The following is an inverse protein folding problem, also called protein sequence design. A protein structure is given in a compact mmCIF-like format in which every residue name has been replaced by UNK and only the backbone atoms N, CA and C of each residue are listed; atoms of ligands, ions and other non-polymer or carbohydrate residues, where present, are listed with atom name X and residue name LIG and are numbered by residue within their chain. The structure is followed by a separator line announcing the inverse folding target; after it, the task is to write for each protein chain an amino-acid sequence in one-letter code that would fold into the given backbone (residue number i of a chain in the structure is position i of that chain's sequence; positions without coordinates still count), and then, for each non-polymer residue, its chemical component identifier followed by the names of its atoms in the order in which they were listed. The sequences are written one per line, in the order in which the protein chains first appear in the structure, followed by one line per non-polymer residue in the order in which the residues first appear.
data_IF_148291655925
#
_entry.id   IF_148291655925
#
_cell.length_a   1.000
_cell.length_b   1.000
_cell.length_c   1.000
_cell.angle_alpha   90.00
_cell.angle_beta   90.00
_cell.angle_gamma   90.00
#
_symmetry.space_group_name_H-M   'P 1'
#
loop_
_entity.id
_entity.type
_entity.pdbx_description
1 polymer ?
#
# COMPACT_ATOMS: atom_id res chain seq x y z
N UNK A 1 48.73 -24.12 15.46
CA UNK A 1 48.03 -23.59 16.28
C UNK A 1 46.99 -22.98 16.94
N UNK A 2 47.59 -21.59 16.84
CA UNK A 2 47.07 -20.49 17.13
C UNK A 2 46.34 -19.24 16.25
N UNK A 3 47.39 -19.46 14.89
CA UNK A 3 46.36 -18.70 13.75
C UNK A 3 45.36 -18.96 13.11
N UNK A 4 44.77 -20.42 13.58
CA UNK A 4 43.59 -20.71 13.09
C UNK A 4 42.10 -20.64 13.87
N UNK A 5 42.36 -19.92 14.81
CA UNK A 5 41.19 -19.15 16.20
C UNK A 5 40.93 -17.77 15.80
N UNK A 6 41.81 -17.01 15.29
CA UNK A 6 42.17 -15.21 14.72
C UNK A 6 40.23 -15.29 13.18
N UNK A 7 40.79 -16.12 12.80
CA UNK A 7 39.73 -16.32 11.59
C UNK A 7 38.67 -16.46 11.62
N UNK A 8 38.03 -17.50 12.64
CA UNK A 8 36.96 -17.93 13.09
C UNK A 8 36.09 -16.72 13.57
N UNK A 9 36.72 -15.64 14.11
CA UNK A 9 35.99 -14.49 14.95
C UNK A 9 35.68 -13.52 14.33
N UNK A 10 36.30 -13.22 13.10
CA UNK A 10 35.83 -12.14 12.35
C UNK A 10 34.27 -12.83 11.64
N UNK A 11 33.85 -13.62 11.41
CA UNK A 11 32.64 -14.14 10.68
C UNK A 11 31.27 -13.94 11.51
N UNK A 12 31.85 -13.72 12.87
CA UNK A 12 30.88 -13.50 13.88
C UNK A 12 29.69 -12.16 13.89
N UNK A 13 30.43 -11.14 13.01
CA UNK A 13 29.37 -10.02 13.15
C UNK A 13 29.31 -9.47 12.20
N UNK A 14 28.23 -10.17 11.07
CA UNK A 14 27.42 -9.31 10.17
C UNK A 14 25.41 -8.98 10.68
N UNK A 15 25.73 -7.77 11.41
CA UNK A 15 23.95 -7.15 11.76
C UNK A 15 23.86 -6.92 11.00
N UNK A 16 22.26 -8.02 10.17
CA UNK A 16 21.65 -7.58 8.79
C UNK A 16 20.61 -6.54 9.40
N UNK A 17 21.30 -5.20 9.15
CA UNK A 17 20.63 -3.45 9.37
C UNK A 17 19.27 -4.05 8.14
N UNK A 18 18.31 -5.08 8.51
CA UNK A 18 16.96 -4.87 8.25
C UNK A 18 16.29 -3.36 8.24
N UNK A 19 16.62 -2.72 7.32
CA UNK A 19 15.90 -1.78 7.45
C UNK A 19 14.54 -1.48 6.74
N UNK A 20 13.23 -2.00 7.83
CA UNK A 20 12.19 -2.70 7.67
C UNK A 20 11.62 -1.35 7.29
N UNK A 21 11.72 -0.96 6.38
CA UNK A 21 10.61 -0.03 5.48
C UNK A 21 9.51 -0.09 6.05
N UNK A 22 8.97 1.08 6.40
CA UNK A 22 7.45 1.51 7.59
C UNK A 22 6.71 1.25 5.96
N UNK A 23 5.72 0.40 6.39
CA UNK A 23 4.62 0.23 5.50
C UNK A 23 3.27 0.93 6.30
N UNK A 24 2.64 1.73 4.77
CA UNK A 24 1.44 2.19 5.28
C UNK A 24 0.08 0.91 5.72
N UNK A 25 -0.97 1.10 5.86
CA UNK A 25 -2.31 0.73 5.88
C UNK A 25 -2.62 0.17 4.51
N UNK A 26 -2.32 1.05 3.62
CA UNK A 26 -2.91 1.07 2.24
C UNK A 26 -1.82 0.12 1.68
N UNK A 27 -0.28 -0.13 1.92
CA UNK A 27 0.55 -0.90 1.42
C UNK A 27 0.24 -2.65 2.02
N UNK A 28 -0.77 -2.27 3.09
CA UNK A 28 -0.97 -4.08 3.63
C UNK A 28 -1.84 -4.53 2.52
N UNK A 29 -1.82 -4.83 1.58
CA UNK A 29 -3.30 -5.26 0.99
C UNK A 29 -3.44 -7.06 0.91
N UNK A 30 -2.24 -7.46 2.10
CA UNK A 30 -2.97 -9.06 1.94
C UNK A 30 -3.31 -8.67 3.02
N UNK A 31 -3.50 -7.75 4.04
CA UNK A 31 -4.91 -8.15 5.58
C UNK A 31 -5.83 -8.12 5.01
N UNK A 32 -6.44 -7.02 3.65
CA UNK A 32 -7.78 -6.57 3.39
C UNK A 32 -8.44 -7.02 2.17
N UNK A 33 -7.36 -7.26 1.45
CA UNK A 33 -8.14 -7.81 0.00
C UNK A 33 -9.15 -9.02 -0.11
N UNK A 34 -8.73 -9.87 0.61
CA UNK A 34 -9.83 -11.05 0.99
C UNK A 34 -10.95 -10.50 2.13
N UNK A 35 -10.76 -9.43 2.36
CA UNK A 35 -12.11 -9.04 2.87
C UNK A 35 -13.09 -8.31 1.94
N UNK A 36 -12.35 -7.49 1.34
CA UNK A 36 -12.99 -6.82 0.29
C UNK A 36 -13.96 -7.91 -0.93
N UNK A 37 -13.25 -9.02 -1.24
CA UNK A 37 -13.36 -9.37 -2.39
C UNK A 37 -15.32 -9.94 -2.03
N UNK A 38 -15.94 -9.65 -3.95
CA UNK A 38 -17.13 -10.21 -3.16
C UNK A 38 -18.05 -8.97 -2.89
N UNK A 39 -17.94 -8.01 -2.22
CA UNK A 39 -18.44 -6.86 -1.78
C UNK A 39 -18.26 -5.94 -2.31
N UNK A 40 -19.56 -4.85 -2.21
CA UNK A 40 -20.05 -3.69 -2.53
C UNK A 40 -19.03 -2.69 -1.59
N UNK A 41 -18.15 -2.21 -2.44
CA UNK A 41 -17.18 -1.52 -1.87
C UNK A 41 -17.35 0.12 -1.68
N UNK A 42 -17.30 1.05 -1.17
CA UNK A 42 -17.59 2.79 -1.14
C UNK A 42 -15.62 2.95 -0.88
N UNK A 43 -14.77 3.51 -1.47
CA UNK A 43 -13.71 4.23 -1.15
C UNK A 43 -13.58 5.97 -0.83
N UNK A 44 -13.42 6.14 0.54
CA UNK A 44 -12.66 7.60 0.75
C UNK A 44 -11.22 7.63 0.14
N UNK A 45 -11.24 8.67 -0.69
CA UNK A 45 -9.82 9.05 -1.66
C UNK A 45 -9.24 10.49 -2.23
N UNK A 46 -8.21 10.81 -1.60
CA UNK A 46 -7.75 11.96 -2.24
C UNK A 46 -6.55 11.52 -3.40
N UNK A 47 -6.18 12.94 -4.06
CA UNK A 47 -5.08 12.57 -4.52
C UNK A 47 -3.47 11.83 -3.99
N UNK A 48 -3.33 12.00 -2.42
CA UNK A 48 -2.36 11.61 -1.66
C UNK A 48 -2.49 10.05 -1.31
N UNK A 49 -4.14 9.41 -2.17
CA UNK A 49 -4.30 8.22 -1.35
C UNK A 49 -3.52 7.06 -2.28
N UNK A 50 -2.30 7.26 -2.00
CA UNK A 50 -1.11 6.16 -2.73
C UNK A 50 -0.76 5.11 -2.56
N UNK A 51 -0.46 3.85 -3.18
CA UNK A 51 -0.14 2.72 -2.07
C UNK A 51 1.72 2.46 -3.51
N UNK A 52 2.69 2.71 -2.56
CA UNK A 52 3.99 2.80 -3.73
C UNK A 52 3.74 4.39 -4.55
N UNK A 53 3.65 3.91 -5.66
CA UNK A 53 3.96 4.52 -6.96
C UNK A 53 2.27 4.33 -7.76
N UNK A 54 1.56 4.08 -7.25
CA UNK A 54 0.22 3.53 -7.53
C UNK A 54 -1.02 4.35 -6.93
N UNK A 55 -2.00 4.72 -7.15
CA UNK A 55 -2.96 5.19 -6.11
C UNK A 55 -4.34 3.74 -5.86
N UNK A 56 -5.18 4.19 -5.03
CA UNK A 56 -5.11 2.89 -4.02
C UNK A 56 -6.35 2.43 -5.05
N UNK A 57 -7.16 3.21 -5.76
CA UNK A 57 -8.20 3.10 -6.40
C UNK A 57 -8.12 1.97 -7.99
N UNK A 58 -6.71 2.01 -8.29
CA UNK A 58 -6.08 1.52 -9.30
C UNK A 58 -5.25 -0.08 -8.60
N UNK A 59 -4.62 0.08 -7.37
CA UNK A 59 -4.53 -1.03 -6.64
C UNK A 59 -5.72 -1.96 -6.79
N UNK A 60 -6.83 -1.42 -5.99
CA UNK A 60 -8.01 -2.10 -5.78
C UNK A 60 -8.83 -3.08 -7.14
N UNK A 61 -9.01 -2.10 -8.33
CA UNK A 61 -9.61 -2.48 -8.94
C UNK A 61 -8.18 -3.71 -9.95
N UNK A 62 -7.09 -3.41 -9.85
CA UNK A 62 -6.29 -4.64 -10.45
C UNK A 62 -6.64 -6.00 -10.10
N UNK A 63 -6.95 -6.06 -8.71
CA UNK A 63 -7.52 -7.70 -8.36
C UNK A 63 -8.71 -7.73 -8.79
N UNK A 64 -9.47 -7.49 -8.96
CA UNK A 64 -11.19 -7.33 -10.00
C UNK A 64 -12.06 -6.92 -8.40
N UNK A 65 -11.98 -6.29 -7.46
CA UNK A 65 -12.83 -5.57 -6.66
C UNK A 65 -13.71 -4.17 -6.99
N UNK A 66 -14.72 -4.62 -7.13
CA UNK A 66 -15.75 -4.27 -7.49
C UNK A 66 -16.51 -3.11 -6.33
N UNK A 67 -15.50 -1.71 -6.81
CA UNK A 67 -15.89 -0.17 -6.44
C UNK A 67 -17.01 0.46 -6.94
N UNK A 68 -18.12 0.81 -5.99
CA UNK A 68 -19.06 1.27 -6.34
C UNK A 68 -19.11 2.77 -6.87
N UNK A 69 -18.37 3.54 -5.15
CA UNK A 69 -18.73 5.00 -4.93
C UNK A 69 -17.39 5.11 -4.31
N UNK A 70 -16.87 6.21 -5.18
CA UNK A 70 -15.83 7.22 -4.56
C UNK A 70 -15.87 8.60 -3.78
N UNK A 71 -16.08 8.44 -3.02
CA UNK A 71 -16.32 9.86 -1.80
C UNK A 71 -14.64 10.71 -2.17
N UNK A 72 -14.72 11.66 -2.37
CA UNK A 72 -13.65 13.23 -2.33
C UNK A 72 -14.06 13.73 -1.93
N UNK A 73 -13.58 14.25 -0.85
CA UNK A 73 -13.67 15.27 0.51
C UNK A 73 -13.83 16.78 -0.22
N UNK A 74 -13.02 17.45 -0.88
CA UNK A 74 -12.71 18.66 -1.27
C UNK A 74 -12.17 18.80 -2.61
N UNK A 75 -11.21 17.80 -3.46
CA UNK A 75 -11.03 17.46 -4.50
C UNK A 75 -11.31 16.21 -4.86
N UNK A 76 -11.63 16.33 -6.31
CA UNK A 76 -11.62 15.03 -6.60
C UNK A 76 -10.25 13.83 -6.70
N UNK A 77 -10.58 12.48 -6.41
CA UNK A 77 -9.06 12.23 -6.52
C UNK A 77 -8.28 11.54 -7.32
N UNK A 78 -8.43 12.23 -8.63
CA UNK A 78 -6.98 12.42 -9.64
C UNK A 78 -7.19 13.84 -10.08
N UNK A 79 -5.64 14.47 -10.54
CA UNK A 79 -5.89 15.63 -10.83
C UNK A 79 -6.20 15.36 -12.80
N UNK A 80 -7.07 14.79 -13.37
CA UNK A 80 -7.80 14.82 -14.61
C UNK A 80 -8.74 14.26 -14.30
N UNK A 81 -9.53 14.46 -15.51
CA UNK A 81 -11.16 13.98 -15.93
C UNK A 81 -11.46 12.47 -14.79
N UNK A 82 -12.32 12.23 -13.76
CA UNK A 82 -12.79 11.39 -12.73
C UNK A 82 -13.91 10.16 -14.11
N UNK A 83 -13.93 9.28 -14.22
CA UNK A 83 -14.76 8.09 -14.60
C UNK A 83 -16.06 7.57 -13.65
N UNK A 84 -15.81 8.26 -12.40
CA UNK A 84 -16.73 7.40 -11.22
C UNK A 84 -16.27 8.62 -9.97
N UNK A 85 -17.23 9.71 -9.62
CA UNK A 85 -17.77 10.68 -8.69
C UNK A 85 -18.61 10.30 -8.43
N UNK A 86 -19.34 10.01 -7.20
CA UNK A 86 -20.34 11.08 -6.44
C UNK A 86 -20.01 11.84 -5.45
N UNK A 87 -19.91 12.93 -5.93
CA UNK A 87 -19.50 14.12 -4.84
C UNK A 87 -20.73 13.89 -3.81
N UNK A 88 -20.33 13.75 -2.51
CA UNK A 88 -21.19 14.44 -1.62
C UNK A 88 -21.09 15.75 -1.36
N UNK A 89 -21.31 16.59 -1.98
CA UNK A 89 -21.13 17.91 -1.32
C UNK A 89 -22.14 17.75 -0.40
N UNK A 90 -21.69 18.36 1.03
CA UNK A 90 -22.92 18.74 1.84
C UNK A 90 -23.56 20.09 1.74
#
# INVERSE_FOLDING_TARGET
MFFLIIAFAAVACSADNKDSALKTGAENTGEYLSLLEGRKIAVVANQTSMVGKTHLIDTLVSPGIDIEVIFAPEHGFRATRQKYLLYCQS
#
